data_IF_868880770316
#
_entry.id   IF_868880770316
#
_cell.length_a   1.000
_cell.length_b   1.000
_cell.length_c   1.000
_cell.angle_alpha   90.00
_cell.angle_beta   90.00
_cell.angle_gamma   90.00
#
_symmetry.space_group_name_H-M   'P 1'
#
loop_
_entity.id
_entity.type
_entity.pdbx_description
1 polymer ?
#
# COMPACT_ATOMS: atom_id res chain seq x y z
N UNK A 1 -19.28 -10.34 22.14
CA UNK A 1 -18.61 -9.36 21.54
C UNK A 1 -17.11 -10.42 21.72
N UNK A 2 -16.51 -11.37 20.98
CA UNK A 2 -15.26 -12.15 20.73
C UNK A 2 -14.28 -11.50 19.72
N UNK A 3 -13.19 -11.40 20.68
CA UNK A 3 -12.04 -10.85 19.61
C UNK A 3 -11.30 -11.70 19.20
N UNK A 4 -10.53 -12.08 18.34
CA UNK A 4 -10.18 -13.27 17.08
C UNK A 4 -8.53 -12.49 17.45
N UNK A 5 -7.94 -13.35 18.46
CA UNK A 5 -6.15 -13.29 17.95
C UNK A 5 -5.58 -13.52 17.04
N UNK A 6 -5.43 -13.02 16.10
CA UNK A 6 -4.47 -13.41 14.66
C UNK A 6 -3.00 -14.01 15.26
N UNK A 7 -2.78 -14.48 15.82
CA UNK A 7 -1.55 -14.74 15.79
C UNK A 7 -0.78 -14.96 14.31
N UNK A 8 -0.11 -14.10 14.46
CA UNK A 8 0.88 -14.64 12.82
C UNK A 8 2.16 -15.16 13.24
N UNK A 9 2.08 -16.26 12.94
CA UNK A 9 3.69 -17.42 13.36
C UNK A 9 3.64 -16.81 11.97
N UNK A 10 4.89 -16.20 11.88
CA UNK A 10 5.95 -16.07 10.74
C UNK A 10 6.86 -17.57 10.83
N UNK A 11 6.25 -18.41 10.77
CA UNK A 11 6.60 -19.86 10.38
C UNK A 11 7.76 -19.43 9.46
N UNK A 12 8.71 -19.49 10.39
CA UNK A 12 10.63 -20.16 9.32
C UNK A 12 9.68 -21.53 8.64
N UNK A 13 9.93 -22.02 7.73
CA UNK A 13 9.33 -23.15 7.12
C UNK A 13 10.54 -23.87 7.53
N UNK A 14 9.96 -24.91 8.51
CA UNK A 14 10.66 -26.31 9.10
C UNK A 14 11.18 -26.71 7.61
N UNK A 15 12.67 -26.74 8.08
CA UNK A 15 13.01 -27.88 6.93
C UNK A 15 12.92 -29.35 7.57
N UNK A 16 11.62 -29.83 7.56
CA UNK A 16 11.31 -31.04 8.43
C UNK A 16 10.86 -31.78 6.94
N UNK A 17 11.17 -31.90 5.62
CA UNK A 17 11.10 -33.08 4.74
C UNK A 17 12.07 -33.29 3.46
N UNK A 18 12.67 -34.19 4.31
CA UNK A 18 13.29 -35.26 3.18
C UNK A 18 13.04 -36.55 3.56
N UNK A 19 11.96 -37.26 4.12
CA UNK A 19 12.39 -38.81 4.50
C UNK A 19 11.10 -39.37 3.54
N UNK A 20 11.69 -39.55 2.24
CA UNK A 20 11.32 -40.70 1.20
C UNK A 20 10.05 -41.06 0.95
N UNK A 21 9.64 -40.48 -0.64
CA UNK A 21 8.93 -41.26 -1.45
C UNK A 21 9.07 -41.70 -2.67
N UNK A 22 10.32 -42.32 -3.44
CA UNK A 22 10.98 -42.60 -4.27
C UNK A 22 10.18 -43.73 -4.98
N UNK A 23 9.43 -43.60 -5.97
CA UNK A 23 8.51 -44.02 -6.65
C UNK A 23 8.42 -43.25 -8.33
N UNK A 24 8.84 -44.28 -9.26
CA UNK A 24 9.34 -43.89 -10.56
C UNK A 24 10.25 -42.88 -10.89
N UNK A 25 11.38 -43.01 -11.26
CA UNK A 25 12.06 -42.66 -12.37
C UNK A 25 13.57 -43.75 -11.80
N UNK A 26 13.63 -44.96 -12.83
CA UNK A 26 14.16 -45.84 -13.50
C UNK A 26 15.43 -45.27 -14.37
N UNK A 27 16.71 -45.52 -13.66
CA UNK A 27 17.55 -45.83 -14.70
C UNK A 27 18.68 -44.66 -14.69
N UNK A 28 18.46 -43.49 -13.44
CA UNK A 28 19.69 -42.38 -13.56
C UNK A 28 20.46 -42.49 -12.50
N UNK A 29 21.94 -42.84 -11.96
CA UNK A 29 22.62 -42.39 -10.70
C UNK A 29 22.90 -41.00 -10.60
N UNK A 30 22.23 -40.58 -9.38
CA UNK A 30 21.88 -39.37 -9.02
C UNK A 30 23.19 -39.15 -8.34
N UNK A 31 24.30 -38.60 -7.80
CA UNK A 31 24.70 -38.21 -6.71
C UNK A 31 23.92 -38.16 -5.30
N UNK A 32 24.04 -38.29 -4.32
CA UNK A 32 23.62 -38.20 -3.17
C UNK A 32 23.63 -36.52 -3.08
N UNK A 33 22.56 -35.98 -2.22
CA UNK A 33 22.42 -34.45 -2.51
C UNK A 33 23.58 -34.24 -1.13
N UNK A 34 24.57 -34.04 -1.10
CA UNK A 34 25.59 -33.66 -0.11
C UNK A 34 25.13 -33.10 1.04
N UNK A 35 24.96 -33.59 2.43
CA UNK A 35 23.77 -33.03 3.84
C UNK A 35 24.46 -31.80 3.74
N UNK A 36 23.50 -30.99 4.07
CA UNK A 36 23.76 -29.66 4.82
C UNK A 36 24.47 -29.53 5.87
N UNK A 37 25.90 -29.17 5.89
CA UNK A 37 26.68 -29.32 7.23
C UNK A 37 25.64 -28.42 8.67
N UNK A 38 25.00 -27.89 8.25
CA UNK A 38 24.18 -27.32 9.66
C UNK A 38 23.00 -28.31 10.06
N UNK A 39 22.64 -29.36 9.29
CA UNK A 39 21.70 -29.99 9.78
C UNK A 39 22.64 -31.58 9.90
N UNK A 40 23.95 -31.55 9.58
CA UNK A 40 24.24 -32.93 9.40
C UNK A 40 25.28 -33.50 10.60
N UNK A 41 24.31 -32.61 12.08
CA UNK A 41 25.12 -33.37 13.42
C UNK A 41 24.50 -32.68 14.44
N UNK A 42 23.66 -33.54 14.91
CA UNK A 42 23.05 -33.37 16.37
C UNK A 42 23.68 -31.92 17.06
N UNK A 43 24.92 -32.39 17.60
CA UNK A 43 25.48 -31.43 18.24
C UNK A 43 26.06 -29.99 17.56
N UNK A 44 25.68 -30.03 16.12
CA UNK A 44 25.98 -28.62 15.60
C UNK A 44 24.29 -27.80 15.01
N UNK A 45 23.60 -28.72 15.66
CA UNK A 45 22.11 -27.95 15.79
C UNK A 45 21.71 -27.39 16.82
N UNK A 46 21.88 -28.39 17.95
CA UNK A 46 22.26 -27.84 19.09
C UNK A 46 22.96 -26.77 19.85
N UNK A 47 24.42 -26.56 19.12
CA UNK A 47 25.23 -24.93 19.41
C UNK A 47 24.41 -24.41 18.60
N UNK A 48 23.75 -24.46 17.40
CA UNK A 48 23.15 -23.31 16.89
C UNK A 48 22.16 -22.56 17.58
N UNK A 49 20.92 -23.67 17.96
CA UNK A 49 20.13 -23.65 19.12
C UNK A 49 20.53 -22.86 20.64
N UNK A 50 21.44 -22.92 20.85
CA UNK A 50 22.20 -22.52 22.08
C UNK A 50 23.01 -20.38 22.22
N UNK A 51 23.45 -20.77 20.82
CA UNK A 51 24.18 -19.55 20.11
C UNK A 51 23.31 -18.31 19.96
N UNK A 52 21.74 -18.79 18.84
CA UNK A 52 20.56 -18.26 19.24
C UNK A 52 19.97 -17.84 20.42
N UNK A 53 19.82 -18.50 21.78
CA UNK A 53 19.40 -18.45 22.94
C UNK A 53 19.71 -17.33 23.61
N UNK A 54 21.02 -17.60 23.63
CA UNK A 54 22.48 -16.64 24.42
C UNK A 54 22.41 -15.13 23.86
N UNK A 55 22.16 -15.01 22.63
CA UNK A 55 22.64 -13.76 21.54
C UNK A 55 20.54 -13.12 22.01
N UNK A 56 19.86 -13.59 21.72
CA UNK A 56 18.73 -13.41 21.89
C UNK A 56 18.50 -13.17 23.86
N UNK A 57 19.29 -13.27 24.43
CA UNK A 57 19.08 -12.80 26.12
C UNK A 57 19.97 -11.98 26.37
N UNK A 58 21.07 -11.72 25.41
CA UNK A 58 22.17 -10.84 25.77
C UNK A 58 21.35 -9.55 25.01
N UNK A 59 20.61 -9.88 23.92
CA UNK A 59 19.55 -8.58 23.18
C UNK A 59 18.69 -7.70 24.23
N UNK A 60 17.70 -8.89 25.02
CA UNK A 60 16.59 -8.65 26.17
C UNK A 60 17.98 -7.83 27.26
N UNK A 61 18.54 -8.09 27.40
CA UNK A 61 19.10 -7.49 28.93
C UNK A 61 20.22 -6.36 28.44
N UNK A 62 20.53 -6.14 27.60
CA UNK A 62 21.35 -4.64 26.64
C UNK A 62 20.58 -4.27 26.14
N UNK A 63 19.72 -4.70 25.49
CA UNK A 63 18.40 -4.05 24.72
C UNK A 63 18.70 -4.05 23.30
N UNK A 64 17.92 -3.90 21.98
CA UNK A 64 18.16 -3.92 20.81
C UNK A 64 19.32 -2.57 20.29
N UNK A 65 19.99 -3.21 19.41
CA UNK A 65 21.16 -2.77 18.65
C UNK A 65 20.41 -1.76 17.84
N UNK A 66 20.81 0.13 17.47
CA UNK A 66 20.22 0.62 16.44
C UNK A 66 19.87 0.13 15.15
N UNK A 67 21.45 -0.85 15.12
CA UNK A 67 21.03 -1.38 13.49
C UNK A 67 20.00 -2.69 13.95
N UNK A 68 19.65 -3.34 14.47
CA UNK A 68 18.59 -4.01 14.88
C UNK A 68 17.19 -3.27 14.36
N UNK A 69 17.10 -2.64 15.40
CA UNK A 69 16.41 -1.28 15.25
C UNK A 69 15.55 -1.01 13.84
N UNK A 70 16.48 -0.40 13.52
CA UNK A 70 16.75 -0.19 12.18
C UNK A 70 16.06 -1.20 10.90
N UNK A 71 16.48 -2.40 10.60
CA UNK A 71 15.93 -3.48 10.11
C UNK A 71 14.27 -3.55 10.61
N UNK A 72 14.35 -3.72 11.83
CA UNK A 72 12.15 -3.84 12.09
C UNK A 72 12.08 -3.14 11.65
N UNK A 73 11.87 -1.62 11.87
CA UNK A 73 11.58 -0.43 11.41
C UNK A 73 11.25 -1.04 10.06
N UNK A 74 12.34 -1.13 9.30
CA UNK A 74 12.29 -1.47 7.81
C UNK A 74 11.44 -2.30 7.26
N UNK A 75 11.67 -3.50 7.83
CA UNK A 75 10.73 -4.92 7.72
C UNK A 75 9.55 -4.31 8.00
N UNK A 76 9.04 -3.81 9.07
CA UNK A 76 7.65 -3.47 9.30
C UNK A 76 7.19 -2.12 8.23
N UNK A 77 8.03 -1.24 8.00
CA UNK A 77 7.51 0.01 6.88
C UNK A 77 7.42 -1.09 5.73
N UNK A 78 8.28 -1.60 5.09
CA UNK A 78 7.93 -2.42 3.97
C UNK A 78 6.35 -3.20 4.04
N UNK A 79 6.06 -4.10 5.39
CA UNK A 79 4.68 -4.51 5.61
C UNK A 79 4.21 -3.67 5.20
N UNK A 80 3.89 -2.34 5.86
CA UNK A 80 2.92 -1.54 6.12
C UNK A 80 2.49 -0.65 4.86
N UNK A 81 4.05 -0.50 3.83
CA UNK A 81 3.77 -0.15 3.07
C UNK A 81 2.62 -0.73 1.80
N UNK A 82 2.33 -2.17 1.73
CA UNK A 82 1.75 -3.11 0.94
C UNK A 82 0.37 -2.54 1.34
N UNK A 83 -0.27 -2.20 2.88
CA UNK A 83 -1.67 -2.76 3.16
C UNK A 83 -2.13 -0.96 3.05
N UNK A 84 -1.29 -0.13 3.18
CA UNK A 84 -1.58 1.60 2.92
C UNK A 84 -1.88 1.87 1.76
N UNK A 85 -0.58 1.41 0.46
CA UNK A 85 -0.88 1.44 -0.94
C UNK A 85 -2.35 0.67 -1.31
N UNK A 86 -2.98 -0.43 -1.05
CA UNK A 86 -4.05 -1.17 -0.96
C UNK A 86 -5.37 -0.37 -0.34
N UNK A 87 -5.18 -0.03 0.96
CA UNK A 87 -5.54 1.36 1.75
C UNK A 87 -6.43 2.87 0.96
N UNK A 88 -4.84 3.47 0.24
CA UNK A 88 -5.04 4.39 -0.47
C UNK A 88 -5.90 3.83 -1.96
N UNK A 89 -5.72 3.06 -2.49
CA UNK A 89 -6.19 2.65 -3.81
C UNK A 89 -8.01 2.47 -3.36
N UNK A 90 -8.00 1.77 -2.57
CA UNK A 90 -9.76 1.52 -1.80
C UNK A 90 -10.00 2.92 -1.77
N UNK A 91 -9.30 4.37 -1.14
CA UNK A 91 -10.14 5.16 -0.47
C UNK A 91 -9.81 6.06 -2.14
N UNK A 92 -9.44 5.78 -2.88
CA UNK A 92 -9.39 6.74 -4.68
C UNK A 92 -10.34 6.04 -4.87
N UNK A 93 -11.10 4.66 -4.97
CA UNK A 93 -11.87 3.91 -5.73
C UNK A 93 -13.67 4.04 -4.96
N UNK A 94 -13.52 4.82 -3.32
CA UNK A 94 -14.56 5.32 -3.00
C UNK A 94 -15.91 6.33 -3.38
N UNK A 95 -17.39 5.94 -3.78
CA UNK A 95 -17.89 6.98 -3.95
C UNK A 95 -17.63 8.46 -4.00
N UNK A 96 -17.83 8.55 -2.77
CA UNK A 96 -17.37 9.89 -2.12
C UNK A 96 -16.09 10.80 -2.84
N UNK A 97 -14.70 9.89 -2.68
CA UNK A 97 -13.66 10.20 -3.80
C UNK A 97 -14.73 11.12 -5.35
N UNK A 98 -14.87 9.79 -5.73
CA UNK A 98 -15.20 10.21 -7.10
C UNK A 98 -16.34 11.28 -7.11
N UNK A 99 -16.92 11.66 -6.25
CA UNK A 99 -17.64 12.54 -6.13
C UNK A 99 -17.36 13.77 -6.18
N UNK A 100 -16.21 13.80 -5.16
CA UNK A 100 -15.21 15.17 -4.76
C UNK A 100 -14.28 15.57 -6.31
N UNK A 101 -14.20 14.59 -6.85
CA UNK A 101 -13.01 14.56 -7.93
C UNK A 101 -14.09 15.14 -8.98
N UNK A 102 -15.52 15.14 -9.36
CA UNK A 102 -16.27 15.26 -10.04
C UNK A 102 -16.56 16.91 -10.01
N UNK A 103 -16.58 17.15 -8.64
CA UNK A 103 -17.31 18.35 -7.83
C UNK A 103 -16.01 19.58 -8.35
N UNK A 104 -14.77 18.86 -8.23
CA UNK A 104 -13.57 19.81 -8.27
C UNK A 104 -12.96 19.93 -9.74
N UNK A 105 -13.45 18.86 -11.09
CA UNK A 105 -13.64 19.19 -12.27
C UNK A 105 -14.47 20.34 -12.83
N UNK A 106 -15.98 19.92 -12.01
CA UNK A 106 -16.92 21.39 -12.21
C UNK A 106 -16.64 22.57 -11.83
N UNK A 107 -15.63 22.74 -10.91
CA UNK A 107 -15.33 24.39 -10.27
C UNK A 107 -14.21 24.64 -11.15
N UNK A 108 -13.41 23.76 -11.90
CA UNK A 108 -12.38 23.86 -13.07
C UNK A 108 -12.96 24.76 -13.96
N UNK A 109 -13.87 24.15 -14.39
CA UNK A 109 -14.37 24.72 -15.58
C UNK A 109 -15.32 26.27 -15.49
N UNK A 110 -15.58 26.14 -14.03
CA UNK A 110 -16.45 27.09 -14.28
C UNK A 110 -15.73 28.54 -14.00
N UNK A 111 -14.67 28.23 -13.22
CA UNK A 111 -13.12 29.37 -13.45
C UNK A 111 -12.89 29.77 -14.64
N UNK A 112 -12.58 28.50 -15.51
CA UNK A 112 -12.00 28.44 -16.87
C UNK A 112 -12.79 29.63 -17.47
N UNK A 113 -14.33 29.13 -17.27
CA UNK A 113 -14.81 30.20 -17.88
C UNK A 113 -15.05 31.58 -17.38
N UNK A 114 -15.24 31.65 -16.55
CA UNK A 114 -15.10 33.18 -15.50
C UNK A 114 -14.16 33.74 -16.17
N UNK A 115 -12.57 33.32 -16.10
CA UNK A 115 -11.80 33.68 -16.41
C UNK A 115 -11.86 34.23 -18.00
N UNK A 116 -12.09 33.03 -19.03
CA UNK A 116 -12.53 33.74 -20.26
C UNK A 116 -13.26 34.74 -20.69
N UNK A 117 -14.60 34.68 -19.95
CA UNK A 117 -15.15 36.29 -19.89
C UNK A 117 -14.38 37.79 -19.00
N UNK A 118 -13.47 37.51 -18.30
CA UNK A 118 -12.93 38.71 -17.83
C UNK A 118 -12.19 38.47 -19.09
N UNK A 119 -11.34 37.67 -19.57
CA UNK A 119 -10.88 38.16 -20.83
C UNK A 119 -11.37 38.81 -21.97
N UNK A 120 -13.06 38.64 -22.12
CA UNK A 120 -13.56 38.92 -22.92
C UNK A 120 -13.24 40.53 -23.38
N UNK A 121 -13.65 41.27 -24.73
CA UNK A 121 -13.42 42.57 -25.11
C UNK A 121 -14.30 43.21 -23.80
N UNK A 122 -14.55 44.32 -23.59
CA UNK A 122 -15.22 44.72 -22.32
C UNK A 122 -16.62 45.40 -23.63
N UNK A 123 -16.40 45.62 -24.67
CA UNK A 123 -17.62 45.74 -25.42
C UNK A 123 -18.64 44.81 -25.59
N UNK A 124 -18.02 44.14 -25.60
CA UNK A 124 -18.90 42.26 -25.97
C UNK A 124 -19.53 42.41 -24.88
N UNK A 125 -19.39 42.36 -23.49
CA UNK A 125 -19.47 42.46 -22.59
C UNK A 125 -20.81 43.73 -21.98
N UNK A 126 -20.07 44.97 -22.35
CA UNK A 126 -21.63 45.85 -22.35
C UNK A 126 -22.93 45.59 -23.27
N UNK A 127 -22.59 44.91 -24.76
CA UNK A 127 -23.60 45.06 -25.43
C UNK A 127 -24.85 43.98 -24.86
N UNK A 128 -23.87 42.71 -24.67
CA UNK A 128 -24.82 41.67 -23.63
C UNK A 128 -25.75 42.75 -22.45
N UNK A 129 -24.90 43.15 -22.03
CA UNK A 129 -25.68 43.81 -20.87
C UNK A 129 -26.56 44.92 -20.94
N UNK A 130 -26.55 45.63 -22.20
CA UNK A 130 -27.85 45.91 -22.91
C UNK A 130 -29.31 45.16 -23.38
N UNK A 131 -28.41 44.42 -24.06
CA UNK A 131 -28.95 43.22 -24.77
C UNK A 131 -30.46 42.65 -22.84
N UNK A 132 -30.10 42.03 -22.14
CA UNK A 132 -30.62 41.51 -20.99
C UNK A 132 -31.52 42.75 -20.46
N UNK A 133 -30.90 44.12 -20.45
CA UNK A 133 -31.84 45.39 -19.88
C UNK A 133 -32.68 45.68 -20.59
N UNK A 134 -32.70 45.59 -21.91
CA UNK A 134 -33.96 46.09 -23.42
C UNK A 134 -34.87 44.79 -22.82
N UNK A 135 -34.73 43.73 -22.81
CA UNK A 135 -35.43 42.26 -22.84
C UNK A 135 -36.43 42.42 -21.44
N UNK A 136 -35.85 42.44 -20.66
CA UNK A 136 -36.13 43.44 -18.70
C UNK A 136 -37.31 44.40 -18.99
N UNK A 137 -36.77 45.48 -19.69
CA UNK A 137 -37.85 46.50 -20.12
C UNK A 137 -38.89 46.58 -21.03
N UNK A 138 -38.72 44.93 -22.27
CA UNK A 138 -39.89 45.08 -23.14
C UNK A 138 -40.66 43.90 -22.21
N UNK A 139 -40.91 43.35 -21.51
CA UNK A 139 -41.56 42.19 -20.97
C UNK A 139 -42.44 43.07 -20.01
N UNK A 140 -42.06 44.75 -19.63
CA UNK A 140 -43.15 45.56 -18.38
C UNK A 140 -43.91 45.94 -19.44
N UNK A 141 -44.19 46.09 -20.99
CA UNK A 141 -44.88 46.55 -21.28
C UNK A 141 -45.77 45.98 -22.09
N UNK A 142 -46.24 44.70 -21.36
CA UNK A 142 -47.32 43.63 -21.84
C UNK A 142 -48.07 43.56 -19.97
N UNK A 143 -48.72 44.98 -19.55
CA UNK A 143 -49.74 44.83 -18.52
C UNK A 143 -50.69 46.13 -19.26
#
# INVERSE_FOLDING_TARGET
MQTHQSGHNVGFPDLQYQLQSEEDSSHVIRPPKPLNPLTASRSHQELHKELQMTHKRRVSREGKTELQRALEKRNWEQRMKASRDQEEAKKSTSPLHQELLKRHQRLETLERQEKAKQEEPEFLQVKERLRRTTALHAGEKQT
#
